data_IF_666225194795
#
_entry.id   IF_666225194795
#
_cell.length_a   1.000
_cell.length_b   1.000
_cell.length_c   1.000
_cell.angle_alpha   90.00
_cell.angle_beta   90.00
_cell.angle_gamma   90.00
#
_symmetry.space_group_name_H-M   'P 1'
#
loop_
_entity.id
_entity.type
_entity.pdbx_description
1 polymer ?
#
# COMPACT_ATOMS: atom_id res chain seq x y z
N UNK A 1 -1.94 -17.27 -31.05
CA UNK A 1 -0.69 -16.66 -30.02
C UNK A 1 -1.57 -16.92 -29.05
N UNK A 2 -0.90 -17.90 -27.76
CA UNK A 2 -1.50 -17.90 -26.39
C UNK A 2 -1.04 -16.35 -25.74
N UNK A 3 -1.36 -15.80 -25.41
CA UNK A 3 -1.16 -14.69 -24.46
C UNK A 3 -0.97 -14.79 -23.12
N UNK A 4 0.33 -14.91 -22.94
CA UNK A 4 0.00 -14.68 -21.23
C UNK A 4 -0.39 -13.41 -20.64
N UNK A 5 -1.11 -14.07 -19.31
CA UNK A 5 -1.47 -13.49 -18.58
C UNK A 5 -0.99 -12.96 -17.27
N UNK A 6 -0.49 -12.19 -16.95
CA UNK A 6 0.40 -12.05 -15.86
C UNK A 6 -0.43 -11.16 -14.25
N UNK A 7 -0.40 -10.65 -13.08
CA UNK A 7 -0.81 -10.19 -12.41
C UNK A 7 -0.06 -9.84 -11.11
N UNK A 8 -0.04 -8.51 -10.56
CA UNK A 8 0.41 -7.55 -10.11
C UNK A 8 -0.50 -7.32 -9.09
N UNK A 9 -0.38 -8.26 -7.65
CA UNK A 9 -1.29 -7.63 -6.20
C UNK A 9 -0.61 -6.71 -5.59
N UNK A 10 -1.08 -5.24 -5.76
CA UNK A 10 -0.63 -4.19 -4.52
C UNK A 10 -1.45 -4.94 -3.25
N UNK A 11 -1.09 -5.03 -2.42
CA UNK A 11 -1.65 -5.58 -0.33
C UNK A 11 -1.19 -4.61 0.31
N UNK A 12 -1.96 -3.38 0.67
CA UNK A 12 -1.99 -2.63 1.93
C UNK A 12 -1.71 -3.33 2.79
N UNK A 13 -0.49 -3.06 3.77
CA UNK A 13 -0.78 -3.82 4.87
C UNK A 13 -1.96 -4.07 6.11
N UNK A 14 -1.94 -4.95 7.12
CA UNK A 14 -2.99 -4.73 8.02
C UNK A 14 -3.11 -3.46 8.75
N UNK A 15 -4.15 -3.60 10.04
CA UNK A 15 -3.72 -2.93 11.12
C UNK A 15 -2.48 -2.59 11.65
N UNK A 16 -2.17 -1.41 11.89
CA UNK A 16 -1.04 -1.22 12.91
C UNK A 16 -1.74 -1.06 14.16
N UNK A 17 -0.69 -1.60 15.53
CA UNK A 17 -1.11 -0.71 16.70
C UNK A 17 -0.50 0.23 17.40
N UNK A 18 -1.59 1.47 17.29
CA UNK A 18 -0.78 2.81 17.19
C UNK A 18 -1.98 3.78 18.30
N UNK A 19 -1.65 2.93 20.09
CA UNK A 19 -2.58 3.40 20.65
C UNK A 19 -2.81 5.41 21.31
N UNK A 20 -1.44 5.19 20.57
CA UNK A 20 -1.01 7.10 21.19
C UNK A 20 -1.62 7.81 19.86
N UNK A 21 -1.90 7.40 18.53
CA UNK A 21 -2.47 8.04 17.24
C UNK A 21 -1.69 8.65 16.89
N UNK A 22 -0.60 8.63 17.03
CA UNK A 22 0.59 9.39 15.83
C UNK A 22 0.86 9.07 14.35
N UNK A 23 0.82 9.70 13.70
CA UNK A 23 1.58 9.75 12.06
C UNK A 23 2.99 8.95 12.29
N UNK A 24 2.78 7.43 11.92
CA UNK A 24 3.89 6.71 11.96
C UNK A 24 5.04 6.60 10.67
N UNK A 25 4.61 6.78 9.62
CA UNK A 25 5.26 6.78 8.29
C UNK A 25 6.16 6.02 7.64
N UNK A 26 7.23 6.24 8.37
CA UNK A 26 8.49 5.23 7.96
C UNK A 26 9.23 4.70 9.19
N UNK A 27 8.48 5.62 11.05
CA UNK A 27 9.21 5.08 11.99
C UNK A 27 8.81 3.68 12.02
N UNK A 28 9.91 3.07 12.69
CA UNK A 28 10.17 1.74 13.31
C UNK A 28 9.52 1.33 14.44
N UNK A 29 9.14 -0.16 15.01
CA UNK A 29 8.45 -0.14 15.66
C UNK A 29 6.79 -0.36 15.64
N UNK A 30 6.52 -0.13 14.70
CA UNK A 30 4.58 0.49 14.44
C UNK A 30 4.28 -1.68 13.94
N UNK A 31 4.06 -2.47 14.51
CA UNK A 31 3.61 -3.85 13.77
C UNK A 31 2.09 -3.54 13.87
N UNK A 32 2.11 -4.65 13.90
CA UNK A 32 0.35 -5.05 12.98
C UNK A 32 -0.17 -5.49 14.67
N UNK A 33 -1.72 -4.75 14.62
CA UNK A 33 -2.46 -5.09 15.78
C UNK A 33 -2.72 -6.94 16.10
N UNK A 34 -3.06 -7.16 16.84
CA UNK A 34 -4.20 -8.34 16.43
C UNK A 34 -5.61 -8.02 15.74
N UNK A 35 -5.97 -7.28 15.40
CA UNK A 35 -7.08 -7.22 14.47
C UNK A 35 -6.09 -6.95 12.89
N UNK A 36 -5.12 -6.32 12.61
CA UNK A 36 -4.08 -6.59 11.90
C UNK A 36 -3.70 -7.63 10.99
N UNK A 37 -3.00 -8.88 12.11
CA UNK A 37 -2.83 -9.94 12.05
C UNK A 37 -4.33 -10.69 11.11
N UNK A 38 -5.15 -10.62 11.81
CA UNK A 38 -6.45 -11.12 11.36
C UNK A 38 -6.76 -10.83 9.54
N UNK A 39 -6.24 -9.24 9.57
CA UNK A 39 -6.47 -8.61 8.10
C UNK A 39 -5.65 -9.21 7.52
N UNK A 40 -4.84 -9.51 7.41
CA UNK A 40 -3.66 -10.06 6.55
C UNK A 40 -3.92 -11.97 6.24
N UNK A 41 -4.65 -12.58 7.23
CA UNK A 41 -5.23 -13.81 7.27
C UNK A 41 -6.31 -13.89 6.33
N UNK A 42 -7.20 -12.51 6.16
CA UNK A 42 -8.15 -12.69 5.25
C UNK A 42 -7.64 -12.10 3.87
N UNK A 43 -6.39 -11.41 3.81
CA UNK A 43 -5.46 -11.45 2.60
C UNK A 43 -5.00 -12.54 2.22
N UNK A 44 -4.71 -13.49 2.65
CA UNK A 44 -3.94 -14.87 2.52
C UNK A 44 -5.22 -15.67 2.09
N UNK A 45 -6.45 -15.48 2.48
CA UNK A 45 -7.45 -16.70 2.23
C UNK A 45 -8.21 -15.86 0.93
N UNK A 46 -8.17 -14.61 0.49
CA UNK A 46 -8.46 -14.00 -0.77
C UNK A 46 -7.69 -14.14 -2.06
N UNK A 47 -6.22 -14.89 -1.71
CA UNK A 47 -5.30 -15.37 -2.79
C UNK A 47 -5.38 -16.62 -2.43
N UNK A 48 -5.91 -17.19 -1.83
CA UNK A 48 -5.71 -18.85 -1.84
C UNK A 48 -5.71 -19.79 -3.17
N UNK A 49 -6.62 -19.51 -3.95
CA UNK A 49 -6.84 -20.01 -5.14
C UNK A 49 -6.01 -19.59 -6.17
N UNK A 50 -4.96 -18.29 -6.21
CA UNK A 50 -4.30 -17.62 -7.28
C UNK A 50 -2.95 -18.25 -7.69
N UNK A 51 -2.13 -18.00 -8.46
CA UNK A 51 -1.16 -18.65 -8.93
C UNK A 51 0.00 -18.15 -8.52
N UNK A 52 0.47 -17.69 -7.03
CA UNK A 52 1.63 -16.87 -6.30
C UNK A 52 2.61 -17.38 -6.87
N UNK A 53 3.79 -16.99 -7.18
CA UNK A 53 4.63 -17.35 -7.75
C UNK A 53 6.17 -16.56 -6.69
N UNK A 54 5.50 -15.29 -6.24
CA UNK A 54 6.44 -14.23 -5.68
C UNK A 54 5.70 -13.54 -5.05
N UNK A 55 6.46 -13.39 -3.92
CA UNK A 55 6.16 -11.85 -2.54
C UNK A 55 6.71 -11.14 -2.75
N UNK A 56 6.72 -10.19 -2.65
CA UNK A 56 7.77 -8.51 -2.29
C UNK A 56 6.98 -8.02 -1.14
N UNK A 57 7.52 -7.35 -0.68
CA UNK A 57 7.27 -6.59 1.00
C UNK A 57 8.57 -5.14 1.21
N UNK A 58 7.47 -4.55 1.13
CA UNK A 58 8.03 -3.25 2.28
C UNK A 58 8.97 -3.34 3.12
N UNK A 59 10.06 -3.28 3.40
CA UNK A 59 10.91 -3.18 4.45
C UNK A 59 10.45 -2.88 5.91
N UNK A 60 9.35 -2.21 5.95
CA UNK A 60 8.73 -1.87 7.35
C UNK A 60 8.05 -3.48 7.72
N UNK A 61 8.19 -3.16 9.56
CA UNK A 61 7.85 -4.69 9.80
C UNK A 61 6.59 -4.80 10.05
N UNK A 62 5.49 -3.55 9.86
CA UNK A 62 4.12 -4.22 9.77
C UNK A 62 3.53 -4.59 8.05
N UNK A 63 4.65 -4.51 7.15
CA UNK A 63 4.00 -5.02 5.85
C UNK A 63 5.15 -6.18 5.86
N UNK A 64 5.89 -6.93 6.23
CA UNK A 64 6.31 -7.81 6.02
C UNK A 64 5.45 -9.29 7.09
N UNK A 65 5.19 -8.18 8.33
CA UNK A 65 3.93 -9.28 8.99
C UNK A 65 2.48 -9.42 8.47
N UNK A 66 2.43 -8.37 7.59
CA UNK A 66 1.05 -9.46 6.21
C UNK A 66 1.46 -10.03 5.82
N UNK A 67 2.77 -9.77 4.70
CA UNK A 67 3.68 -10.55 3.98
C UNK A 67 3.77 -12.27 4.08
N UNK A 68 3.85 -12.24 5.87
CA UNK A 68 4.28 -13.88 6.31
C UNK A 68 3.09 -15.03 5.96
N UNK A 69 1.93 -14.11 6.46
CA UNK A 69 0.91 -15.71 6.24
C UNK A 69 0.74 -15.78 4.79
N UNK A 70 0.70 -15.17 4.45
CA UNK A 70 1.08 -15.50 2.45
C UNK A 70 2.24 -16.32 2.40
N UNK A 71 3.58 -15.61 2.96
CA UNK A 71 4.57 -16.75 2.21
C UNK A 71 4.55 -18.34 2.85
N UNK A 72 3.80 -18.09 4.06
CA UNK A 72 3.25 -19.66 4.75
C UNK A 72 2.59 -20.86 3.99
N UNK A 73 1.79 -19.87 3.62
CA UNK A 73 0.50 -20.25 2.55
C UNK A 73 1.04 -21.11 1.42
N UNK A 74 2.24 -19.99 0.21
CA UNK A 74 2.33 -20.67 -0.62
C UNK A 74 4.17 -21.22 -0.69
N UNK A 75 4.25 -21.28 0.32
CA UNK A 75 5.78 -21.88 0.72
C UNK A 75 6.78 -21.21 0.10
N UNK A 76 6.49 -19.75 0.15
CA UNK A 76 7.77 -18.77 -0.50
C UNK A 76 8.16 -17.62 0.36
N UNK A 77 9.79 -17.04 0.02
CA UNK A 77 10.10 -16.27 0.91
C UNK A 77 9.47 -14.92 0.39
N UNK A 78 9.83 -13.98 1.18
CA UNK A 78 9.59 -12.55 1.33
C UNK A 78 10.61 -12.26 0.52
N UNK A 79 10.74 -11.41 -0.30
CA UNK A 79 11.70 -10.65 -0.95
C UNK A 79 11.54 -8.96 -0.35
N UNK A 80 12.63 -8.61 -0.18
CA UNK A 80 12.23 -6.77 0.55
C UNK A 80 12.92 -5.92 -0.61
N UNK A 81 11.62 -5.01 -1.10
CA UNK A 81 11.95 -4.00 -2.06
C UNK A 81 11.96 -2.91 -1.58
N UNK A 82 13.25 -1.70 -1.35
CA UNK A 82 12.55 -0.39 -1.08
C UNK A 82 12.02 0.76 -1.56
N UNK A 83 11.28 0.50 -2.71
CA UNK A 83 11.32 1.43 -3.75
C UNK A 83 9.45 0.91 -3.57
N UNK A 84 8.51 -0.22 -2.41
CA UNK A 84 8.20 -0.34 -2.01
C UNK A 84 7.11 0.44 -0.91
N UNK A 85 8.45 1.16 0.12
CA UNK A 85 8.21 1.75 1.68
C UNK A 85 7.17 2.23 1.07
N UNK A 86 6.74 3.26 2.48
CA UNK A 86 5.65 4.08 2.78
C UNK A 86 6.69 5.73 2.24
N UNK A 87 5.54 6.58 1.77
CA UNK A 87 5.83 7.78 1.40
C UNK A 87 6.42 8.60 2.50
N UNK A 88 7.31 9.25 2.06
CA UNK A 88 8.14 10.27 2.81
C UNK A 88 7.14 11.33 3.64
N UNK A 89 6.97 12.01 5.16
CA UNK A 89 6.05 12.61 5.62
C UNK A 89 6.96 13.39 6.70
N UNK A 90 7.06 14.89 6.59
CA UNK A 90 8.12 15.31 7.68
C UNK A 90 6.88 15.60 9.11
N UNK A 91 5.30 15.25 8.86
CA UNK A 91 4.89 15.20 10.44
C UNK A 91 5.03 13.72 11.22
N UNK A 92 5.65 12.83 10.24
CA UNK A 92 5.81 11.66 11.27
C UNK A 92 6.11 12.19 12.85
N UNK A 93 5.70 11.06 13.74
CA UNK A 93 6.02 10.99 14.91
C UNK A 93 4.99 11.87 15.98
N UNK A 94 4.04 12.94 14.77
CA UNK A 94 3.31 13.79 16.09
C UNK A 94 1.87 13.28 15.35
N UNK A 95 0.95 13.90 16.45
CA UNK A 95 -0.18 13.75 16.51
C UNK A 95 -0.95 14.60 15.19
N UNK A 96 -0.97 14.60 14.47
CA UNK A 96 -1.40 15.26 13.06
C UNK A 96 -2.59 14.56 12.13
N UNK A 97 -3.96 14.28 12.08
CA UNK A 97 -4.76 13.65 11.26
C UNK A 97 -5.24 15.32 10.30
N UNK A 98 -5.95 14.70 9.22
CA UNK A 98 -6.64 14.93 8.15
C UNK A 98 -8.14 15.74 9.36
N UNK A 99 -8.29 16.53 9.66
CA UNK A 99 -9.18 17.42 10.66
C UNK A 99 -8.63 17.70 11.55
N UNK A 100 -7.87 17.06 12.03
CA UNK A 100 -7.05 17.73 13.65
C UNK A 100 -6.10 18.78 13.49
N UNK A 101 -6.28 19.50 12.63
CA UNK A 101 -5.79 21.07 13.15
C UNK A 101 -4.21 21.05 12.81
N UNK A 102 -3.73 21.05 11.99
CA UNK A 102 -2.25 21.00 11.15
C UNK A 102 -2.84 22.98 10.85
N UNK A 103 -3.85 23.18 10.75
CA UNK A 103 -3.72 24.64 10.01
C UNK A 103 -4.18 25.39 12.07
N UNK A 104 -4.77 24.81 12.79
CA UNK A 104 -4.00 25.40 14.34
C UNK A 104 -3.18 25.51 14.63
N UNK A 105 -1.45 25.40 13.62
CA UNK A 105 0.28 25.17 13.92
C UNK A 105 0.48 26.11 12.96
N UNK A 106 0.18 27.17 13.33
CA UNK A 106 1.30 28.53 12.77
C UNK A 106 2.27 28.38 11.62
N UNK A 107 3.30 27.44 12.65
CA UNK A 107 4.81 26.63 12.62
C UNK A 107 4.95 25.77 11.29
N UNK A 108 3.55 25.34 10.76
CA UNK A 108 3.35 24.23 9.47
C UNK A 108 2.94 24.80 8.57
N UNK A 109 2.30 26.40 8.55
CA UNK A 109 1.80 26.87 7.52
C UNK A 109 2.54 27.38 5.81
N UNK A 110 3.79 27.67 6.16
CA UNK A 110 4.65 27.64 4.98
C UNK A 110 5.04 26.25 4.80
N UNK A 111 4.58 25.04 4.93
CA UNK A 111 4.46 23.27 4.69
C UNK A 111 3.09 23.44 3.50
N UNK A 112 2.03 24.30 3.80
CA UNK A 112 0.45 23.68 3.22
C UNK A 112 0.21 24.53 2.37
N UNK A 113 1.63 25.73 1.54
CA UNK A 113 1.18 26.83 0.74
C UNK A 113 1.19 26.14 -0.70
N UNK A 114 1.16 24.81 -1.29
CA UNK A 114 1.44 24.29 -2.56
C UNK A 114 0.66 22.84 -2.07
N UNK A 115 -0.92 23.04 -2.02
CA UNK A 115 -1.78 21.67 -2.05
C UNK A 115 -1.34 20.47 -3.56
N UNK A 116 -0.78 21.33 -4.54
CA UNK A 116 -0.25 20.35 -5.45
C UNK A 116 0.79 19.96 -5.76
N UNK A 117 1.73 20.21 -4.66
CA UNK A 117 2.95 19.97 -4.59
C UNK A 117 3.10 19.80 -3.08
N UNK A 118 2.99 18.51 -2.29
CA UNK A 118 3.02 18.49 -1.11
C UNK A 118 4.54 18.33 -0.58
N UNK A 119 4.27 19.77 -0.09
CA UNK A 119 6.15 19.82 1.00
C UNK A 119 5.44 19.62 1.63
N UNK A 120 4.95 18.48 2.08
CA UNK A 120 5.43 18.09 3.74
C UNK A 120 5.47 16.14 3.12
N UNK A 121 5.47 16.08 2.09
CA UNK A 121 6.32 14.92 1.76
C UNK A 121 6.67 14.58 0.49
N UNK A 122 6.68 13.03 0.52
CA UNK A 122 7.76 12.62 -1.22
C UNK A 122 6.50 13.15 -2.21
N UNK A 123 7.07 13.96 -3.04
CA UNK A 123 6.21 14.67 -4.39
C UNK A 123 5.59 13.19 -4.83
N UNK A 124 4.29 13.30 -5.48
CA UNK A 124 3.36 12.33 -6.19
C UNK A 124 4.24 11.46 -7.96
N UNK A 125 4.97 12.27 -8.69
CA UNK A 125 5.41 11.83 -9.37
C UNK A 125 6.44 10.93 -8.86
N UNK A 126 7.09 11.46 -8.04
CA UNK A 126 8.50 10.55 -7.68
C UNK A 126 8.47 9.12 -7.30
N UNK A 127 7.16 9.33 -6.31
CA UNK A 127 6.29 8.01 -6.00
C UNK A 127 5.38 7.44 -6.60
N UNK A 128 5.16 7.93 -7.87
CA UNK A 128 4.31 6.92 -8.97
C UNK A 128 5.54 6.18 -9.81
N UNK A 129 6.79 7.20 -9.90
CA UNK A 129 7.99 6.39 -10.63
C UNK A 129 8.24 5.51 -10.02
N UNK A 130 8.72 5.10 -8.79
CA UNK A 130 9.44 4.34 -7.85
C UNK A 130 8.57 3.64 -7.78
N UNK A 131 7.13 3.44 -7.76
CA UNK A 131 6.01 2.07 -7.60
C UNK A 131 5.67 1.72 -8.67
N UNK A 132 6.01 2.21 -10.19
CA UNK A 132 5.79 1.91 -11.07
C UNK A 132 6.96 0.60 -11.56
N UNK A 133 8.17 1.38 -11.43
CA UNK A 133 9.32 0.58 -11.72
C UNK A 133 9.16 -0.64 -10.72
N UNK A 134 8.70 -0.62 -9.73
CA UNK A 134 8.78 -1.78 -8.94
C UNK A 134 7.47 -2.70 -9.72
N UNK A 135 6.01 -2.46 -10.05
CA UNK A 135 5.12 -2.95 -10.73
C UNK A 135 5.90 -3.82 -11.87
N UNK A 136 6.55 -3.28 -12.43
CA UNK A 136 7.19 -3.57 -13.79
C UNK A 136 8.17 -4.95 -13.08
N UNK A 137 8.93 -4.37 -12.72
CA UNK A 137 10.19 -5.25 -11.96
C UNK A 137 9.45 -6.80 -12.15
N UNK A 138 8.18 -6.44 -10.83
CA UNK A 138 7.81 -7.36 -10.60
C UNK A 138 6.89 -8.55 -11.31
N UNK A 139 6.00 -7.83 -12.26
CA UNK A 139 5.44 -8.16 -13.79
C UNK A 139 6.54 -9.26 -13.87
N UNK A 140 7.74 -8.52 -14.47
CA UNK A 140 8.67 -9.05 -15.13
C UNK A 140 9.27 -11.02 -14.97
N UNK A 141 9.54 -10.63 -13.50
CA UNK A 141 9.76 -11.87 -12.58
C UNK A 141 9.09 -12.98 -12.88
N UNK A 142 7.85 -12.91 -13.09
CA UNK A 142 6.47 -14.22 -13.13
C UNK A 142 5.82 -13.99 -14.03
N UNK A 143 6.33 -13.83 -15.26
CA UNK A 143 5.76 -13.80 -16.71
C UNK A 143 4.64 -14.93 -16.93
N UNK A 144 3.19 -14.45 -16.81
CA UNK A 144 2.54 -16.19 -16.88
C UNK A 144 1.96 -16.29 -15.98
N UNK A 145 2.33 -15.84 -14.41
CA UNK A 145 1.87 -16.02 -13.18
C UNK A 145 1.59 -14.57 -12.25
N UNK A 146 1.85 -15.11 -11.03
CA UNK A 146 1.16 -13.48 -10.49
C UNK A 146 1.97 -13.45 -8.76
N UNK A 147 2.17 -11.95 -8.67
CA UNK A 147 2.98 -11.80 -7.50
C UNK A 147 2.06 -10.28 -6.79
N UNK A 148 2.21 -10.94 -5.72
CA UNK A 148 2.13 -10.12 -4.36
C UNK A 148 2.95 -8.83 -3.29
N UNK A 149 2.72 -7.94 -3.51
CA UNK A 149 3.95 -6.22 -3.39
C UNK A 149 3.08 -6.09 -2.41
N UNK A 150 3.60 -6.24 -1.32
CA UNK A 150 3.05 -5.96 0.50
C UNK A 150 3.59 -4.51 0.92
N UNK A 151 2.65 -3.28 0.77
CA UNK A 151 3.06 -2.29 0.78
C UNK A 151 2.20 -1.10 1.51
N UNK A 152 2.07 0.11 1.35
CA UNK A 152 1.36 1.09 2.33
C UNK A 152 0.17 1.91 1.71
N UNK A 153 -0.80 2.64 2.29
CA UNK A 153 -1.54 3.38 1.43
C UNK A 153 -1.29 4.46 0.77
N UNK A 154 -0.41 5.21 0.64
CA UNK A 154 -0.32 6.15 -0.34
C UNK A 154 0.35 5.68 -1.59
N UNK A 155 1.54 4.60 -1.43
CA UNK A 155 2.59 4.06 -2.47
C UNK A 155 1.07 3.43 -3.23
N UNK A 156 0.51 2.59 -2.53
CA UNK A 156 -0.79 1.78 -3.22
C UNK A 156 -1.35 2.61 -4.30
N UNK A 157 -2.49 3.87 -3.70
CA UNK A 157 -3.14 4.58 -4.01
C UNK A 157 -2.44 5.27 -5.44
N UNK A 158 -1.81 5.42 -5.68
CA UNK A 158 -0.52 6.34 -6.21
C UNK A 158 -0.36 5.74 -7.65
N UNK A 159 0.18 3.92 -7.13
CA UNK A 159 0.40 3.14 -7.92
C UNK A 159 -0.49 3.20 -9.32
N UNK A 160 -2.09 2.76 -8.39
CA UNK A 160 -3.06 2.83 -8.82
C UNK A 160 -3.35 3.85 -9.91
N UNK A 161 -3.51 5.00 -9.61
CA UNK A 161 -3.93 6.43 -10.13
C UNK A 161 -2.47 6.43 -11.70
N UNK A 162 -1.43 5.80 -11.51
CA UNK A 162 -0.17 5.76 -12.42
C UNK A 162 -0.76 5.06 -13.58
N UNK A 163 -1.17 3.51 -12.80
CA UNK A 163 -1.68 2.65 -13.83
C UNK A 163 -3.30 2.78 -14.51
N UNK A 164 -3.83 3.11 -13.81
CA UNK A 164 -5.22 4.20 -14.86
C UNK A 164 -4.83 5.25 -15.72
N UNK A 165 -4.32 5.72 -15.45
CA UNK A 165 -3.57 7.09 -16.70
C UNK A 165 -4.53 8.43 -15.71
N UNK A 166 -4.73 8.83 -14.44
CA UNK A 166 -5.21 9.52 -13.70
C UNK A 166 -4.33 10.23 -13.09
N UNK A 167 -4.92 11.74 -12.48
CA UNK A 167 -4.81 12.67 -12.02
C UNK A 167 -4.21 12.44 -10.59
N UNK A 168 -3.24 12.47 -10.29
CA UNK A 168 -2.75 12.37 -8.66
C UNK A 168 -3.06 13.04 -7.44
N UNK A 169 -3.63 14.17 -8.12
CA UNK A 169 -4.05 14.80 -6.97
C UNK A 169 -5.64 14.50 -6.87
N UNK A 170 -5.69 14.14 -5.31
CA UNK A 170 -7.22 13.59 -4.99
C UNK A 170 -7.44 14.02 -3.39
N UNK A 171 -8.80 13.98 -3.11
CA UNK A 171 -9.21 13.61 -1.81
C UNK A 171 -8.40 12.75 -1.00
N UNK A 172 -8.10 13.02 0.07
CA UNK A 172 -7.44 11.29 0.87
C UNK A 172 -7.99 10.81 1.77
N UNK A 173 -9.44 11.40 1.39
CA UNK A 173 -10.55 10.76 2.61
C UNK A 173 -11.37 9.66 1.33
N UNK A 174 -10.79 9.97 -0.21
CA UNK A 174 -11.75 9.18 -0.95
C UNK A 174 -10.69 8.53 -1.18
N UNK A 175 -9.46 7.81 -0.80
CA UNK A 175 -8.41 6.63 -1.49
C UNK A 175 -9.49 5.21 -1.15
N UNK A 176 -9.82 4.18 -2.41
CA UNK A 176 -9.54 3.07 -1.99
C UNK A 176 -8.57 2.59 -2.05
N UNK A 177 -7.88 2.24 -0.97
CA UNK A 177 -6.97 1.83 -0.21
C UNK A 177 -7.43 1.24 1.11
N UNK A 178 -8.37 0.03 1.51
CA UNK A 178 -8.75 -0.06 2.67
C UNK A 178 -7.46 -0.88 3.35
N UNK A 179 -7.16 -1.09 4.73
CA UNK A 179 -6.77 -1.96 5.54
C UNK A 179 -6.45 -3.41 4.37
N UNK A 180 -5.74 -4.05 4.84
CA UNK A 180 -5.59 -4.95 3.48
C UNK A 180 -6.40 -5.68 3.00
N UNK A 181 -6.27 -4.22 1.91
CA UNK A 181 -7.34 -3.91 0.45
C UNK A 181 -6.59 -4.78 -0.14
N UNK A 182 -6.64 -5.18 -1.35
CA UNK A 182 -5.70 -5.94 -2.93
C UNK A 182 -6.13 -4.88 -4.10
N UNK A 183 -5.27 -4.20 -4.28
CA UNK A 183 -5.02 -3.71 -6.05
C UNK A 183 -4.76 -4.76 -7.20
N UNK A 184 -5.05 -4.97 -7.80
CA UNK A 184 -4.62 -6.52 -8.61
C UNK A 184 -4.68 -5.25 -10.69
N UNK A 185 -3.58 -5.24 -10.58
CA UNK A 185 -3.24 -4.86 -12.27
C UNK A 185 -2.71 -6.05 -12.98
N UNK A 186 -3.63 -6.46 -14.06
CA UNK A 186 -3.92 -7.58 -14.74
C UNK A 186 -3.57 -7.36 -16.42
N UNK A 187 -1.90 -7.90 -16.52
CA UNK A 187 -1.18 -7.43 -17.86
C UNK A 187 -1.91 -9.03 -18.94
N UNK A 188 -1.59 -8.41 -19.83
CA UNK A 188 -1.57 -9.27 -20.97
C UNK A 188 -0.61 -9.15 -21.93
N UNK A 189 0.65 -10.05 -21.76
CA UNK A 189 2.09 -10.06 -22.13
C UNK A 189 2.16 -8.72 -20.94
N UNK A 190 2.71 -7.28 -22.15
CA UNK A 190 3.20 -6.56 -21.49
C UNK A 190 1.98 -5.01 -21.12
N UNK A 191 0.81 -5.56 -21.74
CA UNK A 191 0.13 -4.21 -21.99
C UNK A 191 -0.72 -4.50 -20.88
N UNK A 192 -0.96 -3.67 -19.79
CA UNK A 192 -2.20 -3.63 -18.40
C UNK A 192 -3.47 -3.99 -19.52
N UNK A 193 -4.51 -4.64 -19.11
CA UNK A 193 -6.16 -4.76 -19.48
C UNK A 193 -6.81 -4.73 -18.78
N UNK A 194 -7.05 -4.63 -17.09
CA UNK A 194 -7.60 -4.07 -16.62
C UNK A 194 -6.92 -3.70 -14.75
N UNK A 195 -6.98 -3.12 -14.23
CA UNK A 195 -7.42 -2.37 -12.40
C UNK A 195 -8.45 -2.95 -12.00
N UNK A 196 -8.22 -4.19 -10.79
CA UNK A 196 -9.60 -4.30 -9.78
C UNK A 196 -9.08 -4.10 -8.39
N UNK A 197 -10.32 -3.99 -7.72
CA UNK A 197 -10.03 -3.68 -6.07
C UNK A 197 -10.96 -4.26 -5.10
N UNK A 198 -10.63 -5.05 -4.57
CA UNK A 198 -10.99 -5.94 -3.14
C UNK A 198 -11.09 -5.12 -1.94
N UNK A 199 -11.96 -5.90 -1.15
CA UNK A 199 -11.77 -5.23 0.54
C UNK A 199 -12.27 -6.85 1.41
N UNK A 200 -10.66 -7.49 1.39
CA UNK A 200 -10.98 -9.18 2.38
C UNK A 200 -11.69 -9.00 3.14
N UNK A 201 -10.89 -7.89 3.88
CA UNK A 201 -11.19 -7.90 5.54
C UNK A 201 -12.04 -7.06 5.46
N UNK A 202 -13.21 -6.45 4.75
CA UNK A 202 -13.92 -5.42 4.73
C UNK A 202 -15.34 -5.96 6.42
N UNK A 203 -15.36 -6.81 6.69
CA UNK A 203 -16.13 -7.35 7.40
C UNK A 203 -15.55 -6.32 9.08
N UNK A 204 -14.08 -6.60 9.15
CA UNK A 204 -13.07 -6.32 9.89
C UNK A 204 -12.47 -4.63 10.57
N UNK A 205 -12.80 -4.18 9.31
CA UNK A 205 -12.77 -2.45 8.78
C UNK A 205 -13.52 -1.69 10.49
N UNK A 206 -15.06 -1.38 10.71
CA UNK A 206 -15.56 -1.49 11.66
C UNK A 206 -15.09 -1.20 12.88
N UNK A 207 -14.11 -2.28 12.90
CA UNK A 207 -13.06 -1.76 14.15
C UNK A 207 -11.86 -1.80 14.52
N UNK A 208 -11.26 -1.17 13.18
CA UNK A 208 -10.26 -0.87 13.00
C UNK A 208 -9.90 0.71 13.43
N UNK A 209 -8.75 0.88 13.53
CA UNK A 209 -8.30 2.56 14.18
C UNK A 209 -8.61 3.19 12.76
N UNK A 210 -9.52 4.67 12.61
CA UNK A 210 -9.20 5.66 11.79
C UNK A 210 -8.53 6.52 11.99
N UNK A 211 -6.74 6.42 11.96
CA UNK A 211 -5.97 7.17 11.98
C UNK A 211 -5.61 7.28 10.69
N UNK A 212 -6.09 8.74 10.09
CA UNK A 212 -5.54 9.40 8.97
C UNK A 212 -3.75 9.41 8.60
N UNK A 213 -3.48 8.90 7.83
CA UNK A 213 -2.04 8.90 7.42
C UNK A 213 -1.44 7.84 7.80
N UNK A 214 -1.85 6.51 7.95
CA UNK A 214 -0.90 5.43 8.11
C UNK A 214 -1.55 4.28 7.07
#
# INVERSE_FOLDING_TARGET
MTHETTVVHLLRHGEVHNPEKVLYGRLPGYRLSDLGERMALRATDALADHDIARIVSSPLERAQQTAAPIAARFDLPVDTDDRIIEADNIFEGKRVGVGDGVLKHPEYWHHLWNPFRPSWGEPYPELAARMTAAVEAARDSVRGREVVLVSHQLPVWIARLSLEGRRFWHDPRRRECSLASITSAVYSDDRLVAVTYTEPAADLLPGASSVAGA
#
